data_IF_858602350400
#
_entry.id   IF_858602350400
#
_cell.length_a   1.000
_cell.length_b   1.000
_cell.length_c   1.000
_cell.angle_alpha   90.00
_cell.angle_beta   90.00
_cell.angle_gamma   90.00
#
_symmetry.space_group_name_H-M   'P 1'
#
loop_
_entity.id
_entity.type
_entity.pdbx_description
1 polymer ?
#
# COMPACT_ATOMS: atom_id res chain seq x y z
N UNK A 1 -57.71 21.62 -2.61
CA UNK A 1 -56.94 21.04 -3.27
C UNK A 1 -55.43 21.24 -2.46
N UNK A 2 -54.37 20.15 -2.85
CA UNK A 2 -53.51 19.71 -2.51
C UNK A 2 -51.95 21.04 -2.93
N UNK A 3 -51.74 21.96 -1.69
CA UNK A 3 -50.80 22.74 -1.71
C UNK A 3 -49.13 21.55 -2.29
N UNK A 4 -48.96 21.37 -2.78
CA UNK A 4 -47.77 20.83 -3.65
C UNK A 4 -46.51 21.03 -3.01
N UNK A 5 -45.68 20.66 -2.17
CA UNK A 5 -44.62 20.05 -1.70
C UNK A 5 -43.41 20.34 -2.47
N UNK A 6 -42.84 21.20 -3.06
CA UNK A 6 -41.85 20.74 -4.06
C UNK A 6 -40.37 21.14 -3.08
N UNK A 7 -39.96 20.16 -2.68
CA UNK A 7 -38.78 19.83 -2.49
C UNK A 7 -37.51 20.10 -3.14
N UNK A 8 -36.91 21.17 -3.06
CA UNK A 8 -35.65 21.17 -3.74
C UNK A 8 -34.64 20.11 -3.15
N UNK A 9 -33.96 19.27 -4.24
CA UNK A 9 -32.65 18.30 -3.64
C UNK A 9 -31.67 19.30 -3.43
N UNK A 10 -30.97 18.31 -2.62
CA UNK A 10 -29.36 19.02 -2.43
C UNK A 10 -28.76 17.51 -2.45
N UNK A 11 -28.57 16.61 -3.48
CA UNK A 11 -28.06 15.26 -3.10
C UNK A 11 -26.41 15.95 -3.35
N UNK A 12 -26.20 15.65 -2.18
CA UNK A 12 -24.18 15.96 -1.20
C UNK A 12 -23.99 14.23 -1.91
N UNK A 13 -23.32 14.59 -3.38
CA UNK A 13 -22.80 13.71 -4.40
C UNK A 13 -21.07 14.24 -3.53
N UNK A 14 -20.75 13.99 -1.93
CA UNK A 14 -19.57 13.65 -1.62
C UNK A 14 -18.80 12.60 -2.36
N UNK A 15 -18.08 12.52 -3.74
CA UNK A 15 -17.39 11.42 -4.05
C UNK A 15 -16.39 10.64 -3.32
N UNK A 16 -16.32 9.85 -3.18
CA UNK A 16 -14.61 9.47 -2.50
C UNK A 16 -14.06 9.46 -3.12
N UNK A 17 -12.84 10.93 -3.15
CA UNK A 17 -12.05 11.20 -3.30
C UNK A 17 -10.38 10.06 -2.78
N UNK A 18 -9.95 8.63 -3.70
CA UNK A 18 -8.97 8.24 -3.11
C UNK A 18 -7.58 9.02 -2.65
N UNK A 19 -7.19 9.22 -1.63
CA UNK A 19 -6.16 9.59 -1.36
C UNK A 19 -4.94 9.67 -2.58
N UNK A 20 -4.50 11.21 -2.40
CA UNK A 20 -3.41 11.36 -4.18
C UNK A 20 -1.79 11.19 -3.05
N UNK A 21 -0.91 10.82 -3.20
CA UNK A 21 0.32 10.73 -3.19
C UNK A 21 0.93 12.02 -3.14
N UNK A 22 1.43 12.16 -2.07
CA UNK A 22 2.47 14.24 -2.22
C UNK A 22 3.95 13.29 -2.51
N UNK A 23 3.85 14.32 -3.78
CA UNK A 23 5.39 14.32 -4.62
C UNK A 23 5.66 15.84 -4.21
N UNK A 24 6.88 15.73 -3.91
CA UNK A 24 7.67 17.25 -4.00
C UNK A 24 8.65 17.21 -5.00
N UNK A 25 9.01 16.08 -5.42
CA UNK A 25 9.90 15.80 -7.21
C UNK A 25 9.32 14.43 -7.68
N UNK A 26 9.84 13.87 -9.03
CA UNK A 26 9.22 12.83 -9.65
C UNK A 26 10.02 11.57 -8.70
N UNK A 27 9.22 10.56 -8.11
CA UNK A 27 9.88 9.40 -7.76
C UNK A 27 11.09 9.04 -8.36
N UNK A 28 12.07 8.71 -7.64
CA UNK A 28 13.36 7.38 -7.99
C UNK A 28 12.79 6.21 -7.97
N UNK A 29 13.44 5.32 -9.07
CA UNK A 29 13.02 3.86 -8.87
C UNK A 29 14.41 3.48 -8.44
N UNK A 30 14.02 2.59 -7.28
CA UNK A 30 15.13 2.30 -6.46
C UNK A 30 14.90 0.33 -5.91
N UNK A 31 16.14 -0.25 -6.22
CA UNK A 31 15.68 -1.69 -5.58
C UNK A 31 15.49 -1.43 -4.21
N UNK A 32 15.45 -3.06 -3.32
CA UNK A 32 15.33 -3.08 -1.72
C UNK A 32 16.44 -2.67 -1.03
N UNK A 33 17.41 -3.12 -1.90
CA UNK A 33 19.26 -3.13 -0.94
C UNK A 33 19.09 -1.29 -0.86
N UNK A 34 19.06 -0.44 -2.04
CA UNK A 34 18.84 0.74 -1.37
C UNK A 34 17.79 1.97 -0.39
N UNK A 35 17.01 1.02 -0.03
CA UNK A 35 15.78 1.85 0.16
C UNK A 35 15.97 2.31 1.83
N UNK A 36 16.72 1.80 2.51
CA UNK A 36 17.85 2.60 4.03
C UNK A 36 18.13 3.72 3.59
N UNK A 37 18.36 4.15 2.28
CA UNK A 37 19.24 5.55 2.13
C UNK A 37 17.88 6.12 1.82
N UNK A 38 16.59 6.07 2.03
CA UNK A 38 15.45 7.04 1.52
C UNK A 38 14.74 6.96 2.66
N UNK A 39 14.24 5.76 3.05
CA UNK A 39 13.68 5.24 4.06
C UNK A 39 13.42 4.30 5.08
N UNK A 40 13.21 4.61 6.75
CA UNK A 40 13.54 3.74 7.25
C UNK A 40 12.37 3.00 7.51
N UNK A 41 12.05 1.83 7.73
CA UNK A 41 10.95 1.50 8.28
C UNK A 41 10.90 0.91 9.67
N UNK A 42 9.78 1.79 10.71
CA UNK A 42 9.92 1.97 11.86
C UNK A 42 9.84 0.69 13.05
N UNK A 43 8.43 0.09 12.31
CA UNK A 43 7.92 -0.51 13.31
C UNK A 43 8.13 -2.43 12.08
N UNK A 44 8.27 -3.74 13.46
CA UNK A 44 7.66 -4.54 12.70
C UNK A 44 6.60 -5.10 12.68
N UNK A 45 6.01 -5.50 10.99
CA UNK A 45 4.74 -5.99 11.09
C UNK A 45 4.13 -6.91 12.09
N UNK A 46 3.21 -6.31 12.99
CA UNK A 46 2.40 -7.31 13.62
C UNK A 46 1.41 -8.41 13.35
N UNK A 47 0.93 -8.98 14.06
CA UNK A 47 -0.41 -9.81 13.26
C UNK A 47 -1.48 -9.01 12.99
N UNK A 48 -2.08 -9.36 11.62
CA UNK A 48 -3.06 -8.37 10.99
C UNK A 48 -4.26 -9.35 10.42
N UNK A 49 -5.43 -9.49 10.04
CA UNK A 49 -5.88 -9.85 9.28
C UNK A 49 -6.09 -9.60 7.60
N UNK A 50 -5.63 -10.03 7.02
CA UNK A 50 -5.52 -9.87 5.68
C UNK A 50 -6.73 -9.83 4.81
N UNK A 51 -6.94 -8.11 3.79
CA UNK A 51 -8.15 -8.10 3.24
C UNK A 51 -8.15 -9.47 2.34
N UNK A 52 -9.56 -10.12 2.47
CA UNK A 52 -9.78 -11.37 1.33
C UNK A 52 -9.84 -12.82 2.16
N UNK A 53 -9.28 -12.20 2.97
CA UNK A 53 -8.98 -13.51 4.19
C UNK A 53 -8.05 -14.34 3.83
N UNK A 54 -7.71 -15.56 4.73
CA UNK A 54 -6.91 -16.42 4.74
C UNK A 54 -7.15 -17.68 3.46
N UNK A 55 -5.61 -18.70 2.83
CA UNK A 55 -6.11 -19.26 1.78
C UNK A 55 -7.08 -20.17 2.27
N UNK A 56 -7.71 -21.27 1.89
CA UNK A 56 -9.16 -22.43 2.10
C UNK A 56 -8.01 -23.64 2.31
N UNK A 57 -7.06 -23.98 1.43
CA UNK A 57 -5.51 -24.80 1.85
C UNK A 57 -4.90 -24.32 2.84
N UNK A 58 -4.21 -24.59 3.75
CA UNK A 58 -2.93 -24.49 4.57
C UNK A 58 -1.76 -25.49 5.09
N UNK A 59 -1.00 -25.97 5.17
CA UNK A 59 -0.13 -24.35 4.72
C UNK A 59 0.03 -24.05 3.80
N UNK A 60 0.50 -22.75 3.16
CA UNK A 60 0.45 -22.18 2.11
C UNK A 60 2.11 -21.43 2.35
N UNK A 61 3.25 -21.83 1.70
CA UNK A 61 4.48 -20.81 1.26
C UNK A 61 5.14 -20.07 0.23
N UNK A 62 5.42 -19.10 -0.07
CA UNK A 62 5.35 -18.68 -1.70
C UNK A 62 6.18 -17.47 -1.05
N UNK A 63 6.23 -16.50 -2.53
CA UNK A 63 6.36 -15.13 -2.72
C UNK A 63 5.98 -14.36 -3.38
N UNK A 64 5.60 -13.04 -3.26
CA UNK A 64 5.08 -12.13 -4.12
C UNK A 64 6.19 -11.14 -4.05
N UNK A 65 6.26 -10.60 -5.25
CA UNK A 65 7.13 -9.23 -5.79
C UNK A 65 5.67 -8.11 -5.93
N UNK A 66 6.42 -7.32 -5.29
CA UNK A 66 5.70 -6.14 -5.07
C UNK A 66 6.19 -4.84 -5.41
N UNK A 67 5.81 -3.79 -6.38
CA UNK A 67 6.44 -2.66 -6.28
C UNK A 67 5.49 -1.24 -6.07
N UNK A 68 5.70 -0.64 -5.23
CA UNK A 68 5.14 -0.05 -4.55
C UNK A 68 5.56 1.62 -4.58
N UNK A 69 4.87 3.37 -4.32
CA UNK A 69 5.20 4.14 -4.32
C UNK A 69 5.45 4.70 -2.92
N UNK A 70 6.83 4.93 -2.18
CA UNK A 70 6.61 5.55 -0.88
C UNK A 70 6.72 7.25 -1.17
N UNK A 71 5.44 7.92 -0.70
CA UNK A 71 5.77 8.97 -1.40
C UNK A 71 6.32 10.48 0.02
N UNK A 72 6.33 11.53 -0.34
CA UNK A 72 6.78 12.42 0.43
C UNK A 72 6.81 12.27 2.14
N UNK A 73 5.79 11.45 2.20
CA UNK A 73 5.09 12.03 3.63
C UNK A 73 5.98 10.62 4.42
N UNK A 74 6.17 9.71 3.77
CA UNK A 74 6.36 8.49 3.85
C UNK A 74 5.42 7.45 3.55
N UNK A 75 4.15 7.60 3.28
CA UNK A 75 2.62 6.87 2.96
C UNK A 75 2.96 6.30 1.59
N UNK A 76 2.51 4.99 2.16
CA UNK A 76 2.56 3.89 0.71
C UNK A 76 1.56 4.32 -0.15
N UNK A 77 1.80 3.99 -1.48
CA UNK A 77 0.43 4.13 -2.56
C UNK A 77 1.39 3.24 -3.61
N UNK A 78 -0.23 2.63 -4.29
CA UNK A 78 -0.64 1.96 -5.79
C UNK A 78 0.38 1.26 -5.84
N UNK A 79 0.58 -0.03 -4.60
CA UNK A 79 0.59 -0.99 -4.86
C UNK A 79 0.82 -2.20 -6.08
N UNK A 80 1.37 -2.92 -6.81
CA UNK A 80 1.36 -3.54 -7.70
C UNK A 80 1.75 -4.63 -7.88
N UNK A 81 1.28 -6.17 -8.03
CA UNK A 81 1.95 -7.35 -7.82
C UNK A 81 2.56 -7.41 -9.29
N UNK A 82 4.34 -7.30 -9.06
CA UNK A 82 5.01 -7.71 -10.64
C UNK A 82 4.79 -9.51 -10.68
N UNK A 83 4.90 -10.48 -9.41
CA UNK A 83 4.81 -11.70 -9.73
C UNK A 83 4.54 -12.32 -8.41
N UNK A 84 3.98 -13.45 -8.70
CA UNK A 84 3.76 -14.26 -7.06
C UNK A 84 3.31 -15.63 -7.80
N UNK A 85 4.11 -16.51 -6.43
CA UNK A 85 3.98 -18.00 -6.38
C UNK A 85 3.54 -18.65 -4.94
N UNK A 86 2.43 -18.76 -4.52
CA UNK A 86 1.65 -19.72 -6.32
C UNK A 86 0.75 -18.69 -6.62
N UNK A 87 0.55 -17.70 -8.06
CA UNK A 87 -0.09 -17.10 -8.46
C UNK A 87 -1.22 -16.43 -8.19
N UNK A 88 -1.41 -15.53 -7.10
CA UNK A 88 -2.86 -14.97 -7.26
C UNK A 88 -3.19 -15.37 -5.95
N UNK A 89 -2.95 -16.53 -5.10
CA UNK A 89 -2.85 -17.05 -3.67
C UNK A 89 -2.64 -15.98 -2.51
N UNK A 90 -1.45 -15.60 -2.71
CA UNK A 90 -0.77 -14.58 -1.36
C UNK A 90 -0.72 -13.15 -1.91
N UNK A 91 -1.22 -12.75 -3.00
CA UNK A 91 -1.30 -11.06 -3.21
C UNK A 91 -2.45 -10.44 -2.03
N UNK A 92 -2.93 -10.39 -1.64
CA UNK A 92 -4.05 -9.92 -0.51
C UNK A 92 -3.43 -9.69 0.14
N UNK A 93 -2.40 -10.86 0.89
CA UNK A 93 -1.99 -11.01 1.84
C UNK A 93 -0.87 -10.15 1.55
N UNK A 94 -0.11 -10.16 1.32
CA UNK A 94 0.85 -9.56 1.06
C UNK A 94 1.23 -7.72 1.03
N UNK A 95 0.00 -7.34 -0.21
CA UNK A 95 -0.59 -6.22 -0.13
C UNK A 95 -0.72 -5.90 1.43
N UNK A 96 -1.97 -6.88 1.89
CA UNK A 96 -2.59 -6.31 3.33
C UNK A 96 -1.34 -6.30 4.36
N UNK A 97 -0.11 -6.99 3.80
CA UNK A 97 1.00 -6.78 5.52
C UNK A 97 1.50 -5.92 4.97
N UNK A 98 1.84 -5.33 3.52
CA UNK A 98 2.41 -4.01 3.08
C UNK A 98 1.26 -2.84 3.86
N UNK A 99 0.29 -2.53 3.51
CA UNK A 99 -0.12 -1.77 4.21
C UNK A 99 -0.32 -1.46 5.98
N UNK A 100 0.16 -2.61 6.60
CA UNK A 100 0.89 -2.22 7.78
C UNK A 100 2.20 -1.63 8.04
N UNK A 101 3.22 -1.42 7.16
CA UNK A 101 4.88 -1.33 7.08
C UNK A 101 4.43 0.52 7.21
N UNK A 102 5.31 1.28 7.67
CA UNK A 102 5.29 2.25 8.52
C UNK A 102 6.86 3.05 8.21
N UNK A 103 7.18 3.97 7.52
CA UNK A 103 8.09 4.71 6.79
C UNK A 103 8.81 5.93 7.94
N UNK A 104 9.80 6.48 8.09
CA UNK A 104 10.41 7.51 8.30
C UNK A 104 11.58 8.23 7.43
N UNK A 105 11.60 9.13 7.38
CA UNK A 105 12.70 9.57 6.28
C UNK A 105 13.93 9.10 7.01
N UNK A 106 14.57 9.10 5.88
CA UNK A 106 16.46 8.17 6.43
C UNK A 106 17.24 9.94 6.89
N UNK A 107 17.95 9.81 7.38
CA UNK A 107 18.65 10.59 7.69
C UNK A 107 19.85 11.00 6.46
N UNK A 108 19.50 10.26 5.38
CA UNK A 108 20.51 10.10 4.53
C UNK A 108 19.54 10.57 2.86
N UNK A 109 18.07 10.60 3.23
CA UNK A 109 17.15 11.86 2.19
C UNK A 109 16.66 12.83 3.06
N UNK A 110 17.27 14.11 3.29
CA UNK A 110 16.72 14.81 4.40
C UNK A 110 15.69 15.27 3.11
N UNK A 111 15.75 15.54 2.01
CA UNK A 111 14.85 16.06 1.26
C UNK A 111 13.76 15.38 1.17
N UNK A 112 13.61 14.25 1.74
CA UNK A 112 11.97 13.07 1.89
C UNK A 112 11.81 12.62 0.31
N UNK A 113 12.55 12.53 -0.25
CA UNK A 113 12.85 12.30 -1.90
C UNK A 113 11.69 10.86 -1.75
N UNK A 114 10.50 10.83 -2.79
CA UNK A 114 9.44 9.67 -3.02
C UNK A 114 10.44 9.06 -3.60
N UNK A 115 10.11 7.19 -3.65
CA UNK A 115 10.85 6.36 -4.50
C UNK A 115 9.77 5.09 -4.49
N UNK A 116 10.16 4.95 -5.47
CA UNK A 116 9.41 3.68 -6.15
C UNK A 116 10.20 2.36 -5.96
N UNK A 117 9.97 1.53 -4.93
CA UNK A 117 10.83 0.15 -4.90
C UNK A 117 10.23 -0.83 -5.49
N UNK A 118 10.70 -1.80 -5.59
CA UNK A 118 10.75 -3.17 -5.94
C UNK A 118 10.92 -4.17 -4.92
N UNK A 119 9.81 -4.70 -4.19
CA UNK A 119 10.40 -5.94 -3.38
C UNK A 119 9.68 -7.01 -3.12
N UNK A 120 10.55 -8.30 -2.76
CA UNK A 120 9.98 -9.55 -2.73
C UNK A 120 9.89 -10.00 -1.11
N UNK A 121 8.41 -10.60 -0.80
CA UNK A 121 7.80 -10.77 0.24
C UNK A 121 8.16 -12.28 0.17
N UNK A 122 8.03 -12.85 1.02
CA UNK A 122 8.53 -14.28 1.59
C UNK A 122 7.18 -14.69 2.88
N UNK A 123 6.27 -15.34 2.04
CA UNK A 123 4.80 -15.18 2.68
C UNK A 123 4.76 -17.00 3.42
N UNK A 124 4.29 -16.92 4.59
CA UNK A 124 4.08 -18.11 5.06
C UNK A 124 2.99 -18.35 5.93
N UNK A 125 1.44 -18.74 5.46
CA UNK A 125 0.48 -18.96 6.38
C UNK A 125 0.18 -20.02 6.72
N UNK A 126 0.08 -20.28 7.82
CA UNK A 126 -0.20 -21.61 8.59
C UNK A 126 -1.04 -22.14 9.61
#
# INVERSE_FOLDING_TARGET
MKLLLLWATLVLLGGCASPTAKLNQPPVDIVWEDLPKYWVQVEQIGDFNPVGGLPKERPVKGCVTLRYLIDSNGDLFSPEVLSSEPPGVLDLIAISGLAQVRYRVSEQNPQAIPVRVVVRYDVEVR
#
